data_IF_771360850351
#
_entry.id   IF_771360850351
#
_cell.length_a   1.000
_cell.length_b   1.000
_cell.length_c   1.000
_cell.angle_alpha   90.00
_cell.angle_beta   90.00
_cell.angle_gamma   90.00
#
_symmetry.space_group_name_H-M   'P 1'
#
loop_
_entity.id
_entity.type
_entity.pdbx_description
1 polymer ?
#
# COMPACT_ATOMS: atom_id res chain seq x y z
N UNK A 1 -32.53 -6.06 0.49
CA UNK A 1 -31.78 -5.27 1.42
C UNK A 1 -31.62 -3.80 1.23
N UNK A 2 -31.74 -2.96 1.29
CA UNK A 2 -30.94 -1.31 1.10
C UNK A 2 -29.60 -1.10 2.32
N UNK A 3 -29.05 -0.66 1.85
CA UNK A 3 -28.16 -0.67 2.99
C UNK A 3 -28.56 0.62 3.42
N UNK A 4 -27.74 1.05 4.59
CA UNK A 4 -28.22 2.66 5.28
C UNK A 4 -26.46 3.29 4.71
N UNK A 5 -26.48 4.19 4.97
CA UNK A 5 -25.66 5.58 4.21
C UNK A 5 -24.29 4.72 5.06
N UNK A 6 -24.42 4.75 6.15
CA UNK A 6 -23.20 4.29 7.21
C UNK A 6 -22.26 2.93 6.40
N UNK A 7 -23.43 2.04 6.73
CA UNK A 7 -23.31 1.27 5.63
C UNK A 7 -22.57 0.89 4.57
N UNK A 8 -23.43 1.65 3.76
CA UNK A 8 -22.37 1.76 1.95
C UNK A 8 -21.08 2.33 2.44
N UNK A 9 -21.05 3.09 3.25
CA UNK A 9 -19.76 3.96 3.10
C UNK A 9 -18.68 3.01 3.76
N UNK A 10 -18.82 2.23 4.82
CA UNK A 10 -17.82 1.03 5.28
C UNK A 10 -17.83 0.04 4.30
N UNK A 11 -19.15 -0.49 3.37
CA UNK A 11 -18.50 -1.42 2.28
C UNK A 11 -17.59 -0.82 1.30
N UNK A 12 -17.71 0.40 0.73
CA UNK A 12 -16.95 1.24 -0.05
C UNK A 12 -15.67 1.10 0.37
N UNK A 13 -15.11 1.64 1.81
CA UNK A 13 -14.22 1.68 2.26
C UNK A 13 -13.44 0.44 2.65
N UNK A 14 -14.14 -0.88 2.41
CA UNK A 14 -13.66 -1.95 2.39
C UNK A 14 -13.01 -2.84 1.16
N UNK A 15 -14.23 -2.28 0.14
CA UNK A 15 -13.80 -2.57 -1.49
C UNK A 15 -12.51 -2.16 -1.42
N UNK A 16 -12.49 -0.46 -1.24
CA UNK A 16 -11.41 0.20 -1.36
C UNK A 16 -9.98 -0.03 -0.82
N UNK A 17 -10.04 -0.80 0.09
CA UNK A 17 -8.76 -1.28 1.01
C UNK A 17 -8.29 -2.32 0.37
N UNK A 18 -9.42 -3.53 0.11
CA UNK A 18 -8.90 -4.40 -0.62
C UNK A 18 -8.45 -4.17 -1.91
N UNK A 19 -8.62 -3.50 -2.72
CA UNK A 19 -8.73 -2.97 -4.26
C UNK A 19 -6.91 -2.36 -3.65
N UNK A 20 -6.87 -1.75 -2.67
CA UNK A 20 -5.19 -0.97 -2.70
C UNK A 20 -4.63 -2.09 -2.43
N UNK A 21 -4.31 -3.14 -1.89
CA UNK A 21 -3.67 -4.34 -0.83
C UNK A 21 -3.36 -4.65 -2.58
N UNK A 22 -4.74 -5.32 -3.22
CA UNK A 22 -4.19 -6.07 -4.20
C UNK A 22 -3.04 -5.18 -5.17
N UNK A 23 -3.36 -4.03 -5.27
CA UNK A 23 -2.32 -3.59 -6.33
C UNK A 23 -1.18 -3.18 -6.24
N UNK A 24 -0.73 -3.45 -4.67
CA UNK A 24 0.69 -3.41 -4.33
C UNK A 24 1.51 -4.45 -4.57
N UNK A 25 3.02 -4.97 -4.12
CA UNK A 25 3.78 -5.89 -4.41
C UNK A 25 3.48 -6.35 -3.08
N UNK A 26 3.63 -7.83 -2.72
CA UNK A 26 3.25 -9.11 -2.17
C UNK A 26 4.04 -8.57 -0.70
N UNK A 27 5.38 -7.99 -0.62
CA UNK A 27 6.02 -8.16 0.48
C UNK A 27 5.35 -6.53 1.04
N UNK A 28 5.35 -5.69 0.30
CA UNK A 28 4.04 -4.32 1.06
C UNK A 28 3.12 -4.53 1.72
N UNK A 29 2.65 -5.22 1.01
CA UNK A 29 0.85 -5.72 1.12
C UNK A 29 1.15 -6.71 2.67
N UNK A 30 1.81 -7.74 3.10
CA UNK A 30 2.33 -8.29 4.00
C UNK A 30 3.01 -7.12 4.95
N UNK A 31 3.66 -5.88 4.53
CA UNK A 31 4.28 -5.05 5.60
C UNK A 31 2.98 -5.09 5.96
N UNK A 32 1.85 -3.98 5.34
CA UNK A 32 0.71 -3.72 6.05
C UNK A 32 -0.05 -4.22 6.96
N UNK A 33 -0.47 -5.31 6.38
CA UNK A 33 -1.09 -6.60 7.15
C UNK A 33 -0.56 -6.37 8.70
N UNK A 34 0.45 -6.85 8.76
CA UNK A 34 1.36 -7.03 9.91
C UNK A 34 1.66 -5.67 10.40
N UNK A 35 1.48 -4.87 10.18
CA UNK A 35 1.55 -3.60 11.24
C UNK A 35 0.60 -3.20 11.13
N UNK A 36 -0.83 -3.46 10.70
CA UNK A 36 -2.08 -2.50 10.87
C UNK A 36 -2.18 -1.21 10.16
N UNK A 37 -1.39 -1.63 8.74
CA UNK A 37 -1.27 -0.04 8.19
C UNK A 37 -1.90 -0.42 6.54
N UNK A 38 -2.92 -1.47 6.86
CA UNK A 38 -3.78 -1.33 5.90
C UNK A 38 -5.17 0.12 5.32
N UNK A 39 -5.14 1.26 6.81
CA UNK A 39 -6.05 1.89 6.87
C UNK A 39 -5.46 2.96 5.47
N UNK A 40 -6.78 3.76 4.77
CA UNK A 40 -7.24 4.32 3.45
C UNK A 40 -7.45 5.44 4.11
N UNK A 41 -6.87 6.63 3.34
CA UNK A 41 -7.86 7.44 3.36
C UNK A 41 -7.93 8.48 2.13
N UNK A 42 -9.09 9.29 1.95
CA UNK A 42 -9.77 9.86 0.77
C UNK A 42 -8.73 10.85 0.46
N UNK A 43 -8.37 10.91 -1.00
CA UNK A 43 -7.69 11.98 -1.64
C UNK A 43 -8.74 12.89 -2.72
N UNK A 44 -9.06 14.19 -2.96
CA UNK A 44 -9.09 14.51 -3.80
C UNK A 44 -8.11 15.34 -4.96
N UNK A 45 -6.66 15.52 -4.65
CA UNK A 45 -5.61 15.47 -5.66
C UNK A 45 -5.50 14.22 -6.77
N UNK A 46 -5.00 14.57 -7.70
CA UNK A 46 -4.19 13.26 -8.06
C UNK A 46 -3.14 12.66 -7.70
N UNK A 47 -2.82 11.74 -7.63
CA UNK A 47 -1.70 11.02 -6.92
C UNK A 47 -0.63 11.37 -7.65
N UNK A 48 0.67 11.12 -6.86
CA UNK A 48 2.36 11.71 -7.22
C UNK A 48 2.64 11.41 -8.62
N UNK A 49 2.14 10.07 -9.06
CA UNK A 49 2.61 10.20 -10.19
C UNK A 49 1.32 10.25 -11.54
N UNK A 50 0.30 10.97 -11.19
CA UNK A 50 -0.13 11.30 -12.06
C UNK A 50 0.42 11.94 -13.32
N UNK A 51 -0.62 11.26 -14.60
CA UNK A 51 0.20 12.04 -16.07
C UNK A 51 -0.96 12.52 -16.64
N UNK A 52 -0.94 13.84 -16.63
CA UNK A 52 -2.38 14.00 -17.49
C UNK A 52 -2.27 13.96 -18.89
N UNK A 53 -1.21 13.79 -19.12
CA UNK A 53 -0.85 13.84 -20.96
C UNK A 53 -1.47 12.23 -21.27
N UNK A 54 -1.20 10.96 -20.51
CA UNK A 54 -1.53 9.29 -20.72
C UNK A 54 -3.09 9.44 -19.69
N UNK A 55 -3.05 10.35 -18.67
CA UNK A 55 -4.36 10.07 -18.28
C UNK A 55 -5.81 10.85 -18.40
N UNK A 56 -5.32 12.29 -19.28
CA UNK A 56 -6.39 13.22 -19.44
C UNK A 56 -6.06 14.42 -17.96
N UNK A 57 -7.45 15.13 -18.58
CA UNK A 57 -7.15 16.00 -17.31
C UNK A 57 -8.00 15.90 -15.96
N UNK A 58 -7.49 16.14 -14.94
CA UNK A 58 -7.39 15.87 -13.42
C UNK A 58 -9.69 16.45 -13.21
N UNK A 59 -10.31 16.08 -12.66
CA UNK A 59 -11.44 16.86 -11.90
C UNK A 59 -11.19 17.16 -11.05
N UNK A 60 -11.59 18.37 -10.34
CA UNK A 60 -11.48 18.35 -8.74
C UNK A 60 -12.83 17.67 -8.06
N UNK A 61 -13.79 17.03 -8.96
CA UNK A 61 -14.77 16.76 -8.43
C UNK A 61 -14.52 14.86 -8.26
N UNK A 62 -13.44 14.40 -8.23
CA UNK A 62 -12.72 12.94 -8.61
C UNK A 62 -12.48 12.66 -6.96
N UNK A 63 -13.29 11.78 -6.32
CA UNK A 63 -12.27 11.28 -5.24
C UNK A 63 -11.67 10.01 -5.64
N UNK A 64 -10.34 9.50 -5.08
CA UNK A 64 -9.79 8.11 -5.21
C UNK A 64 -9.26 7.94 -3.89
N UNK A 65 -8.34 6.58 -3.50
CA UNK A 65 -7.54 6.54 -1.95
C UNK A 65 -6.39 5.75 -2.42
N UNK A 66 -5.90 6.15 -1.67
CA UNK A 66 -4.57 5.67 -1.04
C UNK A 66 -4.19 5.55 0.19
N UNK A 67 -3.39 5.26 0.72
CA UNK A 67 -2.82 4.35 2.09
C UNK A 67 -2.51 5.51 2.89
N UNK A 68 -2.63 5.42 3.90
CA UNK A 68 -2.68 6.29 5.11
C UNK A 68 -1.29 6.83 5.67
N UNK A 69 -0.52 6.06 5.46
CA UNK A 69 1.21 6.19 5.79
C UNK A 69 1.78 5.71 4.85
N UNK A 70 2.73 6.22 4.36
CA UNK A 70 3.81 6.22 3.29
C UNK A 70 4.96 4.55 3.69
N UNK A 71 4.82 3.83 2.77
CA UNK A 71 5.54 2.56 2.79
C UNK A 71 6.64 2.49 1.43
N UNK A 72 7.57 3.14 1.59
CA UNK A 72 8.94 3.04 0.73
C UNK A 72 9.91 1.87 0.42
N UNK A 73 9.80 1.49 -0.73
CA UNK A 73 11.40 0.29 -0.96
C UNK A 73 12.40 0.86 -1.06
N UNK A 74 13.54 0.71 -0.01
CA UNK A 74 14.24 1.81 0.35
C UNK A 74 15.74 1.02 -0.64
N UNK A 75 15.93 -0.44 -0.47
CA UNK A 75 16.57 -0.83 -1.09
C UNK A 75 16.51 -2.27 -1.91
N UNK A 76 17.28 -3.01 -2.08
CA UNK A 76 16.49 -3.93 -3.07
C UNK A 76 17.74 -5.06 -3.68
N UNK A 77 18.10 -6.49 -2.74
CA UNK A 77 19.71 -7.31 -3.17
C UNK A 77 19.49 -7.92 -3.56
N UNK A 78 19.27 -8.74 -4.33
CA UNK A 78 19.25 -10.18 -5.17
C UNK A 78 20.96 -10.84 -5.26
N UNK A 79 20.69 -12.05 -4.74
CA UNK A 79 21.55 -12.99 -4.68
C UNK A 79 21.35 -14.20 -5.20
N UNK A 80 22.02 -15.19 -5.38
CA UNK A 80 21.61 -16.91 -5.64
C UNK A 80 20.48 -17.03 -5.38
N UNK A 81 19.99 -17.19 -3.98
CA UNK A 81 19.25 -18.07 -3.22
C UNK A 81 18.28 -17.12 -2.32
N UNK A 82 18.77 -15.82 -2.64
CA UNK A 82 18.64 -15.21 -1.22
C UNK A 82 17.56 -13.55 -2.23
N UNK A 83 16.29 -13.28 -1.79
CA UNK A 83 15.99 -11.89 -1.80
C UNK A 83 15.68 -11.27 -0.54
N UNK A 84 16.54 -10.16 -0.12
CA UNK A 84 17.13 -8.97 0.99
C UNK A 84 16.17 -7.35 0.45
N UNK A 85 14.95 -7.11 0.45
CA UNK A 85 14.48 -5.84 0.85
C UNK A 85 14.22 -5.06 2.27
N UNK A 86 14.46 -3.77 1.63
CA UNK A 86 14.67 -2.93 2.74
C UNK A 86 13.56 -1.54 2.42
N UNK A 87 12.25 -1.82 3.27
CA UNK A 87 11.65 -0.87 3.36
C UNK A 87 11.86 0.04 4.37
N UNK A 88 11.38 1.69 3.79
CA UNK A 88 11.44 3.00 5.06
C UNK A 88 9.90 3.07 5.10
N UNK A 89 9.36 3.06 5.91
CA UNK A 89 7.80 3.13 7.05
C UNK A 89 8.08 4.24 8.27
N UNK A 90 7.89 5.73 7.34
CA UNK A 90 7.85 7.03 8.43
C UNK A 90 8.21 6.96 9.44
N UNK A 91 7.72 7.06 10.70
CA UNK A 91 8.02 7.16 11.73
C UNK A 91 8.39 5.50 12.28
N UNK A 92 7.73 4.89 11.96
CA UNK A 92 8.08 3.15 12.16
C UNK A 92 9.42 2.71 11.89
N UNK A 93 10.11 3.24 11.55
CA UNK A 93 11.36 2.79 11.07
C UNK A 93 11.62 1.96 9.89
N UNK A 94 12.84 1.07 9.70
CA UNK A 94 13.23 0.50 8.82
C UNK A 94 13.17 -1.29 9.15
N UNK A 95 12.35 -1.30 7.83
CA UNK A 95 12.34 -3.12 7.86
C UNK A 95 12.62 -3.67 6.95
N UNK A 96 13.07 -4.84 7.25
CA UNK A 96 13.97 -5.91 6.34
C UNK A 96 12.69 -6.93 6.16
N UNK A 97 12.75 -7.58 4.87
CA UNK A 97 12.63 -8.74 4.49
C UNK A 97 13.57 -9.55 3.78
N UNK A 98 13.95 -10.50 4.04
CA UNK A 98 15.18 -12.01 3.99
C UNK A 98 14.31 -12.88 3.54
N UNK A 99 14.10 -13.33 2.38
CA UNK A 99 13.38 -14.22 1.74
C UNK A 99 14.73 -14.91 0.97
N UNK A 100 14.60 -16.63 1.43
CA UNK A 100 15.18 -17.71 0.74
C UNK A 100 14.57 -18.98 0.66
N UNK A 101 14.97 -19.65 -0.34
CA UNK A 101 13.90 -20.95 0.14
C UNK A 101 13.40 -21.62 0.90
N UNK A 102 13.80 -21.49 1.84
CA UNK A 102 13.18 -22.14 3.15
C UNK A 102 12.22 -21.09 4.05
N UNK A 103 13.31 -20.25 4.19
CA UNK A 103 12.17 -19.37 5.12
C UNK A 103 12.01 -17.73 4.54
N UNK A 104 11.59 -16.86 4.93
CA UNK A 104 10.86 -15.74 4.80
C UNK A 104 10.73 -15.28 6.48
N UNK A 105 11.75 -14.08 6.78
CA UNK A 105 12.34 -13.40 7.92
C UNK A 105 11.69 -11.61 7.74
N UNK A 106 11.49 -11.62 8.73
CA UNK A 106 10.68 -9.84 8.47
C UNK A 106 11.19 -9.17 9.97
N UNK A 107 11.73 -8.48 10.06
CA UNK A 107 12.44 -8.01 10.97
C UNK A 107 12.18 -6.81 11.19
N UNK A 108 12.62 -5.81 12.77
CA UNK A 108 12.83 -4.13 12.12
C UNK A 108 14.29 -4.06 12.44
N UNK A 109 15.11 -3.22 11.54
CA UNK A 109 16.47 -2.73 11.42
C UNK A 109 16.35 -1.43 11.91
#
# INVERSE_FOLDING_TARGET
>A
WELTEEERVQEIETQATASLLWAMDAPEAILRLLLNEEGIKRLYEPPDNYDPEEQGEWSSEYLTFGSKRSIKLDSVSREHEALYLVYKIDDLGYWEFEITPERVVIERI
#
